data_IF_524097189605
#
_entry.id   IF_524097189605
#
_cell.length_a   1.000
_cell.length_b   1.000
_cell.length_c   1.000
_cell.angle_alpha   90.00
_cell.angle_beta   90.00
_cell.angle_gamma   90.00
#
_symmetry.space_group_name_H-M   'P 1'
#
loop_
_entity.id
_entity.type
_entity.pdbx_description
1 polymer ?
#
# COMPACT_ATOMS: atom_id res chain seq x y z
N UNK A 1 -3.50 -20.29 -5.11
CA UNK A 1 -3.17 -19.11 -5.70
C UNK A 1 -3.84 -17.72 -5.26
N UNK A 2 -3.09 -16.60 -4.80
CA UNK A 2 -4.32 -15.85 -4.26
C UNK A 2 -4.72 -14.65 -5.79
N UNK A 3 -5.30 -14.24 -5.73
CA UNK A 3 -5.52 -13.23 -6.93
C UNK A 3 -5.63 -11.88 -6.50
N UNK A 4 -4.73 -10.93 -7.20
CA UNK A 4 -4.84 -9.92 -6.82
C UNK A 4 -4.24 -8.87 -8.05
N UNK A 5 -5.09 -9.17 -8.99
CA UNK A 5 -4.98 -8.61 -10.05
C UNK A 5 -5.54 -6.92 -10.47
N UNK A 6 -6.72 -6.62 -9.49
CA UNK A 6 -7.57 -5.46 -9.57
C UNK A 6 -6.74 -4.03 -8.88
N UNK A 7 -6.78 -3.40 -9.38
CA UNK A 7 -6.40 -1.89 -8.97
C UNK A 7 -7.43 -1.50 -8.62
N UNK A 8 -7.05 -0.01 -6.89
CA UNK A 8 -7.17 0.66 -6.33
C UNK A 8 -7.50 1.97 -7.21
N UNK A 9 -8.43 2.40 -7.86
CA UNK A 9 -8.72 3.75 -8.22
C UNK A 9 -9.88 4.14 -8.17
N UNK A 10 -9.81 5.37 -7.87
CA UNK A 10 -11.01 6.22 -7.17
C UNK A 10 -11.69 6.06 -6.09
N UNK A 11 -11.52 5.29 -4.99
CA UNK A 11 -12.06 4.42 -3.99
C UNK A 11 -13.26 2.90 -4.88
N UNK A 12 -12.49 2.76 -5.41
CA UNK A 12 -12.73 1.59 -6.26
C UNK A 12 -12.36 0.61 -6.69
N UNK A 13 -12.27 -0.61 -6.88
CA UNK A 13 -11.42 -1.84 -7.29
C UNK A 13 -11.87 -2.10 -8.70
N UNK A 14 -10.85 -1.71 -9.57
CA UNK A 14 -11.29 -2.21 -11.35
C UNK A 14 -10.32 -2.84 -11.40
N UNK A 15 -10.99 -3.62 -12.56
CA UNK A 15 -10.40 -4.55 -13.35
C UNK A 15 -8.85 -3.73 -14.36
N UNK A 16 -7.69 -4.26 -14.99
CA UNK A 16 -6.91 -3.56 -15.48
C UNK A 16 -7.36 -3.43 -16.75
N UNK A 17 -7.58 -2.07 -17.65
CA UNK A 17 -7.90 -1.80 -19.22
C UNK A 17 -7.36 -3.14 -19.91
N UNK A 18 -5.94 -3.43 -19.69
CA UNK A 18 -5.38 -4.15 -20.84
C UNK A 18 -5.13 -5.62 -19.70
N UNK A 19 -5.49 -6.62 -19.41
CA UNK A 19 -5.11 -8.13 -18.45
C UNK A 19 -3.19 -8.11 -18.80
N UNK A 20 -2.62 -7.88 -17.96
CA UNK A 20 -1.22 -8.23 -18.11
C UNK A 20 -0.92 -9.25 -16.82
N UNK A 21 -1.10 -10.26 -17.10
CA UNK A 21 -0.90 -11.28 -15.29
C UNK A 21 0.79 -11.50 -15.15
N UNK A 22 0.92 -11.59 -14.43
CA UNK A 22 2.19 -11.58 -13.83
C UNK A 22 2.38 -12.48 -12.51
N UNK A 23 3.03 -13.78 -12.46
CA UNK A 23 2.81 -14.48 -11.39
C UNK A 23 3.92 -14.13 -10.14
N UNK A 24 3.64 -13.62 -8.92
CA UNK A 24 4.61 -13.86 -7.91
C UNK A 24 5.26 -15.02 -7.28
N UNK A 25 6.23 -15.60 -7.02
CA UNK A 25 6.91 -16.66 -7.06
C UNK A 25 7.74 -16.37 -5.76
N UNK A 26 7.05 -17.23 -4.90
CA UNK A 26 7.62 -17.17 -3.69
C UNK A 26 9.23 -18.14 -3.95
N UNK A 27 10.44 -17.15 -3.48
CA UNK A 27 11.73 -17.64 -3.60
C UNK A 27 12.19 -19.00 -2.94
N UNK A 28 11.79 -19.07 -1.77
CA UNK A 28 12.08 -20.28 -1.14
C UNK A 28 11.36 -21.55 -1.19
N UNK A 29 10.26 -21.36 -1.85
CA UNK A 29 9.90 -22.70 -2.69
C UNK A 29 9.60 -22.77 -4.63
N UNK A 30 10.31 -21.37 -5.31
CA UNK A 30 10.37 -21.33 -6.72
C UNK A 30 8.82 -21.82 -7.05
N UNK A 31 7.75 -21.65 -6.47
CA UNK A 31 6.55 -21.76 -6.53
C UNK A 31 5.36 -20.32 -6.49
N UNK A 32 4.91 -20.63 -7.52
CA UNK A 32 3.81 -19.18 -7.72
C UNK A 32 2.95 -19.21 -6.98
N UNK A 33 2.44 -18.56 -5.75
CA UNK A 33 1.75 -18.15 -4.72
C UNK A 33 0.44 -16.97 -5.31
N UNK A 34 0.82 -15.92 -5.83
CA UNK A 34 -0.16 -15.05 -6.35
C UNK A 34 0.06 -14.62 -7.65
N UNK A 35 -1.01 -14.42 -8.33
CA UNK A 35 -1.26 -13.54 -9.43
C UNK A 35 -1.59 -12.27 -9.45
N UNK A 36 -0.91 -10.82 -9.97
CA UNK A 36 -1.21 -9.78 -9.92
C UNK A 36 -0.96 -9.69 -11.62
N UNK A 37 -1.64 -7.76 -11.70
CA UNK A 37 -1.59 -7.64 -13.10
C UNK A 37 -0.71 -6.44 -13.33
N UNK A 38 0.32 -6.33 -14.84
CA UNK A 38 0.86 -5.21 -14.67
C UNK A 38 -0.21 -4.19 -15.07
N UNK A 39 -0.04 -2.69 -14.24
CA UNK A 39 -0.57 -1.36 -15.22
C UNK A 39 0.30 -1.75 -16.30
N UNK A 40 -1.24 -1.13 -17.03
CA UNK A 40 -1.34 -0.07 -18.41
C UNK A 40 -1.10 1.29 -18.42
N UNK A 41 -0.41 2.20 -19.53
CA UNK A 41 -0.44 3.83 -19.51
C UNK A 41 -1.38 4.14 -19.04
N UNK A 42 -2.74 3.71 -20.05
CA UNK A 42 -4.46 3.61 -19.31
C UNK A 42 -5.00 4.11 -18.06
N UNK A 43 -4.01 2.26 -17.11
CA UNK A 43 -4.70 2.32 -15.77
C UNK A 43 -4.13 3.63 -15.12
N UNK A 44 -3.03 3.63 -15.47
CA UNK A 44 -1.71 4.71 -14.46
C UNK A 44 -2.52 6.17 -15.23
N UNK A 45 -2.99 5.96 -15.97
CA UNK A 45 -3.58 7.95 -16.58
C UNK A 45 -4.92 8.11 -16.04
N UNK A 46 -5.73 6.83 -15.57
CA UNK A 46 -6.92 7.30 -15.02
C UNK A 46 -6.72 6.95 -13.45
N UNK A 47 -5.57 6.79 -13.08
CA UNK A 47 -5.04 7.09 -11.25
C UNK A 47 -4.87 8.13 -11.28
N UNK A 48 -4.17 8.73 -12.12
CA UNK A 48 -3.45 9.99 -11.64
C UNK A 48 -4.58 11.39 -12.30
N UNK A 49 -5.25 11.02 -12.65
CA UNK A 49 -6.54 11.70 -13.61
C UNK A 49 -7.60 11.75 -12.11
N UNK A 50 -7.54 10.48 -10.85
CA UNK A 50 -8.37 10.51 -10.33
C UNK A 50 -8.16 10.96 -9.12
N UNK A 51 -6.79 11.00 -8.72
CA UNK A 51 -5.89 11.75 -8.10
C UNK A 51 -6.19 13.19 -7.84
N UNK A 52 -5.44 13.94 -9.33
CA UNK A 52 -6.02 15.23 -9.40
C UNK A 52 -6.93 16.06 -9.52
N UNK A 53 -8.41 14.66 -8.92
CA UNK A 53 -9.77 15.34 -8.82
C UNK A 53 -9.93 15.41 -7.53
N UNK A 54 -8.99 14.76 -6.28
CA UNK A 54 -9.21 14.56 -5.23
C UNK A 54 -8.58 15.68 -4.95
N UNK A 55 -7.28 15.95 -5.54
CA UNK A 55 -6.05 17.12 -5.10
C UNK A 55 -7.20 18.53 -4.52
N UNK A 56 -8.15 18.50 -5.22
CA UNK A 56 -9.37 20.07 -4.96
C UNK A 56 -10.05 19.70 -3.34
N UNK A 57 -10.31 19.27 -3.37
CA UNK A 57 -11.08 19.13 -2.08
C UNK A 57 -9.90 19.06 -0.71
N UNK A 58 -9.10 17.80 -0.82
CA UNK A 58 -8.17 17.53 -0.25
C UNK A 58 -7.19 18.50 0.56
N UNK A 59 -6.70 19.16 -1.26
CA UNK A 59 -6.07 20.47 -0.82
C UNK A 59 -6.29 21.76 0.80
N UNK A 60 -7.83 21.72 0.87
CA UNK A 60 -8.61 22.49 1.70
C UNK A 60 -8.30 21.89 2.40
N UNK A 61 -8.35 20.36 3.05
CA UNK A 61 -8.33 19.95 4.36
C UNK A 61 -7.63 20.11 5.32
N UNK A 62 -8.26 20.45 6.68
CA UNK A 62 -7.28 21.30 7.57
C UNK A 62 -6.49 20.23 8.21
N UNK A 63 -5.39 20.78 9.15
CA UNK A 63 -4.24 19.65 9.73
C UNK A 63 -5.07 18.98 10.63
N UNK A 64 -5.87 18.82 11.12
CA UNK A 64 -6.20 17.83 12.05
C UNK A 64 -6.86 17.09 11.48
N UNK A 65 -8.12 16.94 10.18
CA UNK A 65 -8.24 16.26 9.84
C UNK A 65 -7.19 15.06 8.41
N UNK A 66 -6.33 15.81 8.46
CA UNK A 66 -5.56 14.88 7.56
C UNK A 66 -4.30 14.03 8.64
N UNK A 67 -4.13 14.46 9.88
CA UNK A 67 -3.73 14.31 11.37
C UNK A 67 -4.61 12.51 11.56
N UNK A 68 -5.95 12.95 11.38
CA UNK A 68 -6.86 12.17 11.97
C UNK A 68 -7.07 11.15 10.99
N UNK A 69 -6.82 10.88 9.69
CA UNK A 69 -6.36 9.84 8.73
C UNK A 69 -5.68 9.11 8.90
N UNK A 70 -4.39 9.77 8.95
CA UNK A 70 -3.03 9.05 9.52
C UNK A 70 -2.78 8.14 10.53
N UNK A 71 -3.81 9.02 11.59
CA UNK A 71 -3.71 7.98 12.99
C UNK A 71 -4.85 6.62 12.83
N UNK A 72 -5.85 7.07 11.70
CA UNK A 72 -6.49 5.78 11.55
C UNK A 72 -5.53 4.54 10.24
N UNK A 73 -4.80 5.32 10.03
CA UNK A 73 -4.01 4.63 9.02
C UNK A 73 -2.91 3.48 9.46
N UNK A 74 -2.53 4.43 10.44
CA UNK A 74 -1.80 3.57 11.81
C UNK A 74 -2.27 2.35 12.58
N UNK A 75 -3.44 2.99 12.72
CA UNK A 75 -4.12 1.97 13.68
C UNK A 75 -4.23 0.79 12.92
N UNK A 76 -4.89 0.96 11.81
CA UNK A 76 -5.61 -0.50 10.84
C UNK A 76 -4.23 -1.41 10.33
N UNK A 77 -2.90 -0.63 10.27
CA UNK A 77 -1.78 -1.13 10.16
C UNK A 77 -0.73 -1.86 11.19
N UNK A 78 -1.19 -1.59 12.41
CA UNK A 78 -0.82 -2.07 13.31
C UNK A 78 -1.41 -3.61 13.54
N UNK A 79 -2.90 -3.13 13.10
CA UNK A 79 -3.77 -4.72 13.32
C UNK A 79 -3.51 -5.77 12.45
N UNK A 80 -2.99 -5.25 10.92
CA UNK A 80 -2.53 -5.98 9.72
C UNK A 80 -1.24 -6.46 10.04
N UNK A 81 -0.07 -5.33 10.84
CA UNK A 81 0.93 -6.15 10.91
C UNK A 81 1.60 -7.44 10.85
N UNK A 82 0.85 -8.31 11.28
CA UNK A 82 1.25 -9.59 11.01
C UNK A 82 1.20 -10.09 8.98
N UNK A 83 0.40 -9.91 8.55
CA UNK A 83 -0.22 -10.05 7.16
C UNK A 83 1.10 -9.41 6.00
N UNK A 84 1.10 -8.57 7.17
CA UNK A 84 2.27 -7.37 6.10
C UNK A 84 3.53 -8.21 6.01
N UNK A 85 3.66 -8.80 7.34
CA UNK A 85 5.14 -9.66 7.26
C UNK A 85 5.14 -10.90 6.74
N UNK A 86 4.31 -11.31 6.33
CA UNK A 86 4.00 -12.59 5.98
C UNK A 86 4.17 -12.39 4.43
N UNK A 87 3.61 -11.35 3.79
CA UNK A 87 3.56 -10.94 2.32
C UNK A 87 4.80 -11.08 2.45
N UNK A 88 5.76 -9.92 2.89
CA UNK A 88 7.17 -9.67 2.59
C UNK A 88 7.94 -11.13 2.62
N UNK A 89 7.85 -11.50 3.51
CA UNK A 89 8.53 -13.28 3.24
C UNK A 89 8.35 -13.99 2.43
N UNK A 90 7.00 -14.15 1.87
CA UNK A 90 6.47 -14.96 0.87
C UNK A 90 7.28 -13.85 -0.28
N UNK A 91 7.40 -12.64 -0.54
CA UNK A 91 7.07 -12.12 -1.73
C UNK A 91 9.22 -12.52 -1.91
N UNK A 92 9.57 -11.68 -1.01
CA UNK A 92 11.23 -11.56 -0.95
C UNK A 92 11.82 -12.96 -0.28
N UNK A 93 11.13 -13.70 0.48
CA UNK A 93 11.92 -14.79 1.11
C UNK A 93 12.71 -14.23 2.43
N UNK A 94 12.36 -13.49 2.84
CA UNK A 94 12.88 -12.69 4.26
C UNK A 94 12.37 -13.84 5.43
N UNK A 95 13.60 -13.93 6.48
CA UNK A 95 13.06 -14.45 7.33
C UNK A 95 12.08 -13.57 8.18
N UNK A 96 11.25 -14.25 8.60
CA UNK A 96 10.23 -14.08 9.61
C UNK A 96 10.62 -12.75 10.66
N UNK A 97 11.22 -12.70 11.26
CA UNK A 97 12.11 -12.19 12.82
C UNK A 97 12.20 -10.57 11.59
N UNK A 98 13.20 -10.75 10.82
CA UNK A 98 13.44 -9.32 9.93
C UNK A 98 12.47 -8.65 9.24
N UNK A 99 11.48 -9.60 8.72
CA UNK A 99 10.47 -8.71 7.75
C UNK A 99 9.27 -8.28 9.14
N UNK A 100 9.33 -9.15 10.27
CA UNK A 100 8.58 -8.24 11.01
C UNK A 100 9.51 -7.13 11.80
N UNK A 101 10.65 -7.05 12.25
CA UNK A 101 11.11 -6.32 12.72
C UNK A 101 11.71 -4.68 12.31
N UNK A 102 12.55 -4.94 11.24
CA UNK A 102 13.09 -4.25 10.22
C UNK A 102 11.99 -3.41 8.98
N UNK A 103 11.72 -4.98 8.03
CA UNK A 103 10.72 -3.81 7.05
C UNK A 103 9.81 -3.75 7.05
N UNK A 104 8.50 -4.54 7.90
CA UNK A 104 7.50 -3.81 8.62
C UNK A 104 7.70 -2.97 9.56
N UNK A 105 8.42 -2.42 9.88
CA UNK A 105 8.33 -1.58 10.99
C UNK A 105 8.91 0.13 9.74
N UNK A 106 9.37 -0.41 8.79
CA UNK A 106 9.87 1.11 8.33
C UNK A 106 8.81 1.78 7.64
N UNK A 107 7.99 1.49 7.12
CA UNK A 107 6.56 1.77 7.20
C UNK A 107 5.95 2.62 8.18
N UNK A 108 5.91 2.19 9.66
CA UNK A 108 5.66 3.52 10.59
C UNK A 108 6.40 4.18 10.65
N UNK A 109 7.64 4.55 9.79
CA UNK A 109 8.47 5.84 9.69
C UNK A 109 7.74 6.94 9.20
N UNK A 110 7.21 6.58 8.27
CA UNK A 110 6.82 7.14 7.07
C UNK A 110 5.23 8.03 7.70
N UNK A 111 4.46 7.32 8.37
CA UNK A 111 3.26 7.10 8.26
C UNK A 111 2.99 7.59 10.15
N UNK A 112 3.95 7.92 10.89
CA UNK A 112 3.86 8.57 12.21
C UNK A 112 3.90 9.50 12.14
N UNK A 113 3.48 10.55 12.66
CA UNK A 113 3.93 11.99 13.46
C UNK A 113 5.28 12.02 13.03
N UNK A 114 5.82 13.31 12.78
CA UNK A 114 7.20 13.69 13.24
C UNK A 114 7.12 14.58 14.19
N UNK A 115 8.12 14.25 15.17
CA UNK A 115 7.79 15.50 16.34
C UNK A 115 7.75 17.01 15.85
N UNK A 116 8.59 17.36 15.02
CA UNK A 116 8.35 18.48 13.78
C UNK A 116 7.06 18.75 14.00
N UNK A 117 6.08 18.04 13.51
CA UNK A 117 4.93 18.35 13.27
C UNK A 117 4.29 18.37 14.40
N UNK A 118 4.42 18.27 15.58
CA UNK A 118 3.62 18.73 16.95
C UNK A 118 4.32 20.34 17.56
N UNK A 119 5.09 20.78 16.67
CA UNK A 119 5.49 22.20 16.89
C UNK A 119 4.87 22.89 16.66
N UNK A 120 3.53 23.19 17.77
CA UNK A 120 2.79 24.56 17.66
C UNK A 120 3.62 25.68 18.19
N UNK A 121 3.61 26.22 17.03
CA UNK A 121 4.15 27.76 17.23
C UNK A 121 3.20 28.82 17.87
#
# INVERSE_FOLDING_TARGET
MIDKRKFYINGQWVSPSKPNDYEVINPSTEEAFATISLGSTEDTNAAVSAAKKALVSWSESSKDERLNLLEKLLSIYKKRYGEMADAISMEMGAPMDWATDVQTSSCLLYTSPSPRDNRTS
#
